data_IF_309327554626
#
_entry.id   IF_309327554626
#
_cell.length_a   1.000
_cell.length_b   1.000
_cell.length_c   1.000
_cell.angle_alpha   90.00
_cell.angle_beta   90.00
_cell.angle_gamma   90.00
#
_symmetry.space_group_name_H-M   'P 1'
#
loop_
_entity.id
_entity.type
_entity.pdbx_description
1 polymer ?
#
# COMPACT_ATOMS: atom_id res chain seq x y z
N UNK A 1 -9.27 -4.11 -18.89
CA UNK A 1 -7.93 -3.58 -18.16
C UNK A 1 -8.14 -3.05 -19.23
N UNK A 2 -7.03 -1.39 -18.77
CA UNK A 2 -6.75 -0.33 -19.84
C UNK A 2 -6.23 0.78 -19.05
N UNK A 3 -6.29 1.85 -19.95
CA UNK A 3 -5.82 3.04 -19.86
C UNK A 3 -7.21 4.09 -20.56
N UNK A 4 -7.24 5.18 -19.88
CA UNK A 4 -7.85 6.36 -20.24
C UNK A 4 -7.05 7.69 -20.08
N UNK A 5 -7.72 8.80 -20.44
CA UNK A 5 -7.26 10.06 -20.33
C UNK A 5 -8.86 10.79 -20.07
N UNK A 6 -8.52 11.63 -18.57
CA UNK A 6 -9.77 12.46 -18.21
C UNK A 6 -8.75 13.44 -18.15
N UNK A 7 -9.39 14.94 -18.02
CA UNK A 7 -9.24 16.16 -18.44
C UNK A 7 -7.69 16.26 -17.53
N UNK A 8 -7.19 16.05 -16.23
CA UNK A 8 -5.97 16.61 -15.57
C UNK A 8 -5.53 15.12 -15.05
N UNK A 9 -5.58 14.04 -15.52
CA UNK A 9 -5.49 12.80 -15.37
C UNK A 9 -5.66 11.97 -16.01
N UNK A 10 -4.34 10.29 -16.13
CA UNK A 10 -4.42 9.49 -16.83
C UNK A 10 -4.79 8.24 -15.83
N UNK A 11 -5.52 7.66 -16.10
CA UNK A 11 -6.10 6.58 -15.49
C UNK A 11 -5.66 5.01 -15.82
N UNK A 12 -4.69 4.17 -14.90
CA UNK A 12 -4.64 2.93 -15.38
C UNK A 12 -5.57 1.89 -14.60
N UNK A 13 -6.17 0.94 -15.06
CA UNK A 13 -7.09 0.46 -14.38
C UNK A 13 -7.20 -1.26 -14.88
N UNK A 14 -7.65 -2.14 -13.76
CA UNK A 14 -7.62 -3.62 -13.80
C UNK A 14 -8.97 -3.72 -13.28
N UNK A 15 -10.01 -4.52 -13.80
CA UNK A 15 -11.16 -4.91 -13.34
C UNK A 15 -11.73 -5.96 -13.79
N UNK A 16 -13.30 -6.75 -13.90
CA UNK A 16 -13.88 -7.97 -14.07
C UNK A 16 -14.59 -7.07 -14.81
N UNK A 17 -14.61 -7.35 -16.37
CA UNK A 17 -15.49 -7.48 -17.34
C UNK A 17 -17.05 -7.73 -17.17
N UNK A 18 -17.24 -8.87 -16.64
CA UNK A 18 -18.69 -9.09 -16.21
C UNK A 18 -19.21 -9.37 -14.63
N UNK A 19 -18.52 -9.70 -14.21
CA UNK A 19 -18.74 -9.58 -12.29
C UNK A 19 -18.83 -8.32 -12.26
N UNK A 20 -18.16 -7.45 -12.61
CA UNK A 20 -17.62 -6.01 -11.88
C UNK A 20 -17.70 -5.75 -10.22
N UNK A 21 -16.69 -7.14 -9.95
CA UNK A 21 -16.86 -7.19 -8.45
C UNK A 21 -15.69 -6.64 -7.96
N UNK A 22 -14.86 -7.08 -8.55
CA UNK A 22 -13.18 -6.49 -8.20
C UNK A 22 -12.50 -5.61 -9.37
N UNK A 23 -11.79 -4.16 -8.89
CA UNK A 23 -10.83 -3.37 -9.39
C UNK A 23 -9.93 -2.88 -9.12
N UNK A 24 -8.98 -2.22 -9.43
CA UNK A 24 -8.19 -1.44 -9.10
C UNK A 24 -7.59 -0.81 -9.97
N UNK A 25 -7.21 0.91 -9.69
CA UNK A 25 -6.80 1.82 -10.49
C UNK A 25 -6.12 2.45 -9.61
N UNK A 26 -4.82 3.46 -10.66
CA UNK A 26 -3.97 4.33 -10.22
C UNK A 26 -4.21 5.52 -11.64
N UNK A 27 -4.26 6.34 -10.69
CA UNK A 27 -4.71 8.09 -11.49
C UNK A 27 -3.36 8.97 -11.15
N UNK A 28 -3.02 9.31 -12.48
CA UNK A 28 -1.93 10.12 -12.62
C UNK A 28 -2.14 10.98 -13.07
N UNK A 29 -1.58 12.67 -12.46
CA UNK A 29 -1.72 13.72 -12.53
C UNK A 29 -1.27 14.14 -13.90
N UNK A 30 -1.79 14.23 -14.77
CA UNK A 30 -0.82 14.50 -16.71
C UNK A 30 0.56 15.29 -16.22
N UNK A 31 0.81 16.11 -14.97
CA UNK A 31 2.02 17.12 -14.92
C UNK A 31 3.34 15.58 -14.64
N UNK A 32 2.93 14.55 -14.18
CA UNK A 32 3.62 13.51 -13.70
C UNK A 32 3.62 12.42 -14.97
N UNK A 33 3.03 12.25 -16.20
CA UNK A 33 2.79 11.52 -17.20
C UNK A 33 4.07 11.08 -17.55
N UNK A 34 4.94 12.36 -18.05
CA UNK A 34 5.91 12.06 -18.80
C UNK A 34 7.57 11.27 -17.90
N UNK A 35 7.05 10.86 -16.35
CA UNK A 35 7.37 10.14 -15.35
C UNK A 35 6.97 8.96 -15.39
N UNK A 36 5.94 8.65 -16.52
CA UNK A 36 5.96 7.24 -16.16
C UNK A 36 6.73 6.36 -17.05
N UNK A 37 7.20 5.21 -16.66
CA UNK A 37 8.52 4.40 -17.30
C UNK A 37 7.56 3.50 -17.74
N UNK A 38 6.19 2.50 -17.17
CA UNK A 38 5.58 1.46 -17.11
C UNK A 38 4.64 1.28 -16.71
N UNK A 39 3.64 0.30 -16.71
CA UNK A 39 2.65 0.13 -16.49
C UNK A 39 2.51 -1.70 -16.57
N UNK A 40 1.89 -2.13 -15.17
CA UNK A 40 1.56 -3.48 -15.17
C UNK A 40 -0.01 -4.11 -14.32
N UNK A 41 -0.48 -4.04 -15.39
CA UNK A 41 -2.02 -4.45 -15.27
C UNK A 41 -1.98 -6.17 -14.95
N UNK A 42 -1.57 -6.12 -13.88
CA UNK A 42 -1.66 -8.06 -13.30
C UNK A 42 -2.71 -8.84 -13.16
N UNK A 43 -3.76 -7.96 -12.78
CA UNK A 43 -5.07 -8.54 -12.74
C UNK A 43 -6.05 -8.01 -11.97
N UNK A 44 -7.53 -8.00 -11.74
CA UNK A 44 -8.68 -7.70 -11.25
C UNK A 44 -7.93 -6.89 -9.91
N UNK A 45 -6.96 -7.51 -9.45
CA UNK A 45 -6.86 -6.92 -8.16
C UNK A 45 -5.88 -6.38 -7.67
N UNK A 46 -4.88 -5.96 -8.82
CA UNK A 46 -3.28 -5.70 -8.77
C UNK A 46 -2.97 -4.92 -9.98
N UNK A 47 -2.73 -3.70 -9.66
CA UNK A 47 -1.65 -3.12 -11.13
C UNK A 47 -0.66 -2.20 -10.18
N UNK A 48 0.61 -2.20 -10.71
CA UNK A 48 1.51 -1.53 -10.81
C UNK A 48 2.01 -0.32 -12.13
N UNK A 49 2.70 0.63 -11.38
CA UNK A 49 3.17 1.78 -12.02
C UNK A 49 4.52 1.70 -11.69
N UNK A 50 5.39 2.03 -12.67
CA UNK A 50 6.71 2.47 -12.80
C UNK A 50 7.16 3.71 -13.06
N UNK A 51 7.91 4.43 -11.86
CA UNK A 51 7.74 6.17 -12.21
C UNK A 51 8.97 6.62 -12.14
N UNK A 52 10.00 7.04 -13.22
CA UNK A 52 11.26 8.02 -13.30
C UNK A 52 10.75 9.13 -12.21
N UNK A 53 11.97 8.66 -11.17
CA UNK A 53 12.47 9.68 -9.94
C UNK A 53 14.06 10.30 -9.81
N UNK A 54 13.80 10.66 -8.80
CA UNK A 54 16.04 11.13 -8.63
C UNK A 54 15.67 11.48 -7.33
N UNK A 55 16.92 10.77 -6.21
CA UNK A 55 17.69 9.85 -6.80
C UNK A 55 17.38 8.37 -6.98
N UNK A 56 15.82 8.27 -7.01
CA UNK A 56 15.47 6.40 -7.17
C UNK A 56 14.46 6.60 -8.24
N UNK A 57 13.86 5.54 -9.02
CA UNK A 57 12.67 5.24 -9.39
C UNK A 57 12.28 4.84 -8.35
N UNK A 58 10.57 4.80 -8.85
CA UNK A 58 9.63 4.23 -7.73
C UNK A 58 8.70 3.58 -8.22
N UNK A 59 8.27 2.70 -7.93
CA UNK A 59 7.33 1.43 -8.20
C UNK A 59 5.93 1.77 -7.20
N UNK A 60 5.11 1.72 -7.77
CA UNK A 60 3.65 1.99 -6.66
C UNK A 60 2.71 0.62 -7.56
N UNK A 61 2.26 -0.25 -6.47
CA UNK A 61 1.73 -1.55 -6.56
C UNK A 61 0.08 -1.06 -5.93
N UNK A 62 -0.73 -1.03 -6.60
CA UNK A 62 -2.19 -0.91 -5.98
C UNK A 62 -2.39 -2.34 -5.46
N UNK A 63 -3.04 -2.59 -4.92
CA UNK A 63 -3.92 -3.84 -3.89
C UNK A 63 -5.40 -3.44 -3.71
N UNK A 64 -6.03 -4.65 -3.57
CA UNK A 64 -7.16 -4.87 -3.57
C UNK A 64 -7.77 -6.55 -3.41
N UNK A 65 -7.17 -6.70 -1.55
CA UNK A 65 -6.97 -8.29 -0.85
C UNK A 65 -8.39 -8.90 -1.26
N UNK A 66 -8.62 -10.34 -1.22
CA UNK A 66 -9.00 -10.83 -0.60
C UNK A 66 -10.15 -10.85 0.35
N UNK A 67 -11.64 -10.77 0.85
CA UNK A 67 -12.05 -10.23 2.19
C UNK A 67 -12.16 -11.64 2.98
N UNK A 68 -12.02 -11.49 4.19
CA UNK A 68 -11.96 -12.44 5.05
C UNK A 68 -12.70 -13.90 4.87
N UNK A 69 -13.83 -13.65 4.11
CA UNK A 69 -14.69 -14.71 3.98
C UNK A 69 -14.51 -15.25 2.71
N UNK A 70 -13.18 -15.32 1.80
CA UNK A 70 -12.35 -15.59 0.91
C UNK A 70 -11.92 -17.56 1.44
N UNK A 71 -12.09 -17.68 -0.05
CA UNK A 71 -11.55 -19.38 -0.01
C UNK A 71 -9.67 -19.07 0.12
N UNK A 72 -9.45 -19.91 0.76
CA UNK A 72 -8.01 -19.84 0.73
C UNK A 72 -6.91 -20.09 -0.34
N UNK A 73 -7.52 -20.81 -1.25
CA UNK A 73 -6.73 -20.90 -2.52
C UNK A 73 -6.43 -19.17 -3.17
N UNK A 74 -8.12 -18.61 -2.75
CA UNK A 74 -8.13 -17.16 -3.39
C UNK A 74 -6.72 -16.10 -2.83
N UNK A 75 -7.10 -16.45 -1.39
CA UNK A 75 -5.86 -16.00 -0.70
C UNK A 75 -4.07 -15.87 -1.13
N UNK A 76 -4.17 -17.56 -1.28
CA UNK A 76 -2.85 -17.73 -1.72
C UNK A 76 -2.48 -17.15 -3.15
N UNK A 77 -3.00 -17.49 -4.10
CA UNK A 77 -3.01 -17.22 -5.69
C UNK A 77 -2.48 -15.98 -5.41
N UNK A 78 -3.25 -14.57 -4.34
CA UNK A 78 -3.13 -13.10 -3.86
C UNK A 78 -1.79 -12.91 -3.87
N UNK A 79 -1.16 -13.24 -2.75
CA UNK A 79 0.24 -13.18 -1.80
C UNK A 79 1.00 -13.72 -3.64
N UNK A 80 0.83 -14.52 -3.80
CA UNK A 80 1.77 -15.12 -5.16
C UNK A 80 1.69 -14.21 -6.23
N UNK A 81 0.78 -13.93 -6.62
CA UNK A 81 0.47 -12.73 -7.90
C UNK A 81 1.40 -11.36 -6.87
N UNK A 82 1.14 -10.93 -6.08
CA UNK A 82 1.83 -9.54 -5.55
C UNK A 82 3.28 -10.46 -5.10
N UNK A 83 3.65 -11.04 -5.09
CA UNK A 83 5.27 -11.81 -4.81
C UNK A 83 6.17 -11.26 -6.27
N UNK A 84 5.35 -12.22 -7.00
CA UNK A 84 5.93 -11.85 -8.74
C UNK A 84 5.83 -10.25 -8.99
N UNK A 85 4.58 -9.36 -8.63
CA UNK A 85 4.82 -7.97 -8.84
C UNK A 85 6.41 -7.90 -8.54
N UNK A 86 7.24 -8.09 -7.00
CA UNK A 86 7.74 -7.73 -6.04
C UNK A 86 9.20 -7.95 -6.91
N UNK A 87 8.54 -9.16 -7.37
CA UNK A 87 10.13 -9.88 -7.90
C UNK A 87 10.37 -9.15 -9.52
N UNK A 88 9.79 -8.72 -9.85
CA UNK A 88 9.65 -7.61 -10.89
C UNK A 88 9.97 -5.87 -11.00
N UNK A 89 9.90 -5.91 -10.02
CA UNK A 89 10.38 -4.68 -9.48
C UNK A 89 11.92 -4.44 -8.90
N UNK A 90 12.37 -3.32 -9.92
CA UNK A 90 13.86 -2.84 -9.88
C UNK A 90 14.34 -3.10 -8.33
N UNK A 91 15.69 -3.66 -7.90
CA UNK A 91 16.07 -3.79 -6.41
C UNK A 91 16.56 -2.03 -6.10
N UNK A 92 16.65 -1.76 -6.79
CA UNK A 92 17.30 -0.04 -6.80
C UNK A 92 16.01 0.48 -6.50
N UNK A 93 14.88 0.58 -6.75
CA UNK A 93 13.23 1.24 -6.78
C UNK A 93 13.40 1.44 -5.60
N UNK A 94 12.59 2.42 -5.00
CA UNK A 94 11.91 2.64 -3.65
C UNK A 94 10.18 2.11 -4.16
N UNK A 95 9.88 0.99 -3.48
CA UNK A 95 8.56 0.71 -3.64
C UNK A 95 7.45 0.83 -2.67
N UNK A 96 6.73 1.12 -3.58
CA UNK A 96 5.37 1.11 -1.85
C UNK A 96 4.32 0.85 -2.95
N UNK A 97 3.73 -0.50 -1.63
CA UNK A 97 1.98 -1.27 -1.86
C UNK A 97 1.34 -0.78 -1.40
N UNK A 98 0.14 0.03 -1.60
CA UNK A 98 -0.73 0.54 -1.03
C UNK A 98 -2.11 0.14 -1.79
N UNK A 99 -3.16 0.18 -0.68
CA UNK A 99 -4.59 -0.28 -0.94
C UNK A 99 -5.68 -0.47 0.22
N UNK A 100 -6.77 -1.38 -0.19
CA UNK A 100 -7.60 -2.06 0.88
C UNK A 100 -6.67 -3.43 0.62
N UNK A 101 -6.51 -4.09 2.02
CA UNK A 101 -5.52 -5.06 2.42
C UNK A 101 -6.82 -6.42 2.99
N UNK A 102 -8.21 -5.76 3.23
CA UNK A 102 -8.83 -6.22 4.24
C UNK A 102 -8.80 -6.96 5.34
N UNK A 103 -7.67 -6.82 6.04
CA UNK A 103 -6.42 -6.95 7.26
C UNK A 103 -6.49 -6.28 8.41
N UNK A 104 -6.95 -7.15 9.85
CA UNK A 104 -6.58 -5.77 10.39
C UNK A 104 -5.33 -6.03 11.26
N UNK A 105 -4.29 -4.75 11.35
CA UNK A 105 -3.06 -4.89 12.25
C UNK A 105 -3.38 -4.14 14.02
N UNK A 106 -2.80 -4.94 14.73
CA UNK A 106 -3.22 -4.80 15.75
C UNK A 106 -2.45 -3.53 16.56
N UNK A 107 -2.50 -3.04 17.31
CA UNK A 107 -1.57 -2.21 18.15
C UNK A 107 0.21 -2.54 18.51
N UNK A 108 0.10 -3.75 18.87
CA UNK A 108 1.32 -4.46 19.15
C UNK A 108 2.12 -4.27 18.12
N UNK A 109 3.39 -3.57 18.37
CA UNK A 109 4.90 -3.72 17.95
C UNK A 109 5.40 -5.11 17.35
N UNK A 110 5.54 -5.22 15.80
CA UNK A 110 6.11 -6.10 15.19
C UNK A 110 7.48 -5.81 14.86
N UNK A 111 8.71 -5.91 15.52
CA UNK A 111 10.00 -5.18 15.26
C UNK A 111 10.54 -5.15 13.53
N UNK A 112 10.16 -4.50 13.37
CA UNK A 112 10.65 -4.01 11.82
C UNK A 112 9.61 -4.18 10.57
N UNK A 113 8.18 -4.39 11.28
CA UNK A 113 6.97 -4.64 10.71
C UNK A 113 6.40 -3.57 10.75
N UNK A 114 5.63 -3.48 11.84
CA UNK A 114 4.38 -2.61 12.41
C UNK A 114 5.17 -1.32 13.74
N UNK A 115 4.35 -0.31 14.04
CA UNK A 115 4.66 0.02 15.00
C UNK A 115 3.31 -0.02 16.74
N UNK A 116 3.05 0.55 17.45
CA UNK A 116 2.37 0.62 18.03
C UNK A 116 1.20 1.17 18.68
N UNK A 117 1.03 2.19 16.92
CA UNK A 117 -0.48 2.72 16.62
C UNK A 117 -1.28 2.32 15.73
N UNK A 118 -1.48 0.92 14.95
CA UNK A 118 -2.05 -0.07 15.11
C UNK A 118 -3.91 -0.11 14.96
N UNK A 119 -4.57 0.05 14.97
CA UNK A 119 -6.03 0.02 15.45
C UNK A 119 -6.89 -1.36 15.32
N UNK A 120 -7.04 -1.95 16.29
CA UNK A 120 -7.79 -3.36 16.60
C UNK A 120 -7.42 -4.07 17.17
N UNK A 121 -8.07 -5.35 16.87
CA UNK A 121 -7.44 -6.71 17.00
C UNK A 121 -7.07 -7.54 16.09
N UNK A 122 -5.40 -7.93 15.83
CA UNK A 122 -5.60 -8.56 14.93
C UNK A 122 -6.68 -9.87 14.55
N UNK A 123 -6.48 -9.72 12.82
CA UNK A 123 -7.51 -10.71 12.29
C UNK A 123 -6.46 -12.05 11.84
N UNK A 124 -6.59 -13.21 11.11
CA UNK A 124 -5.64 -13.66 10.31
C UNK A 124 -5.27 -12.95 9.45
N UNK A 125 -6.07 -12.36 7.94
CA UNK A 125 -5.73 -11.78 7.24
C UNK A 125 -4.66 -10.98 8.28
N UNK A 126 -4.49 -10.19 8.68
CA UNK A 126 -3.48 -9.31 9.54
C UNK A 126 -2.01 -10.56 10.13
N UNK A 127 -2.27 -10.96 10.38
CA UNK A 127 -1.22 -12.00 10.75
C UNK A 127 -0.85 -12.10 9.20
N UNK A 128 -1.00 -13.12 8.14
CA UNK A 128 -0.45 -13.48 6.67
C UNK A 128 -0.01 -11.86 6.43
N UNK A 129 -0.37 -10.54 6.55
CA UNK A 129 -0.08 -9.02 6.07
C UNK A 129 1.53 -9.10 6.39
N UNK A 130 1.26 -8.73 7.80
CA UNK A 130 2.40 -8.88 8.63
C UNK A 130 3.58 -9.92 8.41
N UNK A 131 3.20 -11.00 8.27
CA UNK A 131 4.25 -12.02 7.94
C UNK A 131 5.00 -11.84 6.19
N UNK A 132 3.74 -11.71 5.49
CA UNK A 132 4.21 -11.20 3.54
C UNK A 132 5.34 -10.07 4.01
N UNK A 133 4.91 -9.13 4.92
CA UNK A 133 5.87 -7.84 5.00
C UNK A 133 7.23 -8.21 5.58
N UNK A 134 7.46 -9.16 6.53
CA UNK A 134 8.08 -9.56 7.22
C UNK A 134 9.19 -10.00 6.20
N UNK A 135 8.46 -10.89 5.37
CA UNK A 135 9.33 -11.67 4.16
C UNK A 135 9.84 -10.90 3.49
N UNK A 136 9.31 -9.86 2.87
CA UNK A 136 9.47 -8.78 1.62
C UNK A 136 10.57 -7.85 2.28
N UNK A 137 10.55 -7.68 3.64
CA UNK A 137 11.25 -6.23 4.25
C UNK A 137 10.66 -5.08 4.16
N UNK A 138 9.01 -5.24 4.20
CA UNK A 138 8.32 -3.47 4.08
C UNK A 138 8.13 -3.60 5.47
N UNK A 139 7.31 -2.02 5.60
CA UNK A 139 6.96 -1.66 6.61
C UNK A 139 5.56 -1.17 7.06
N UNK A 140 4.54 -1.29 7.84
CA UNK A 140 2.90 -0.78 7.67
C UNK A 140 3.09 0.35 8.29
N UNK A 141 3.31 1.45 7.39
CA UNK A 141 3.68 2.86 8.19
C UNK A 141 2.78 3.54 8.74
N UNK A 142 1.12 3.19 8.50
CA UNK A 142 0.22 4.11 9.10
C UNK A 142 0.25 3.37 10.72
N UNK A 143 1.48 2.24 11.21
CA UNK A 143 1.11 1.91 12.02
C UNK A 143 2.46 2.66 13.25
N UNK A 144 3.00 3.58 12.49
CA UNK A 144 3.91 4.08 12.86
C UNK A 144 4.10 5.33 13.66
N UNK A 145 2.88 5.82 13.51
CA UNK A 145 2.91 7.38 14.11
C UNK A 145 0.88 7.32 14.20
N UNK A 146 1.37 8.13 15.71
CA UNK A 146 0.47 8.48 16.87
C UNK A 146 -0.53 9.44 15.94
N UNK A 147 -1.85 8.84 15.57
CA UNK A 147 -3.08 9.32 14.82
C UNK A 147 -4.38 9.71 15.86
N UNK A 148 -5.13 10.52 15.89
CA UNK A 148 -6.17 11.01 16.22
C UNK A 148 -7.21 9.42 15.97
N UNK A 149 -7.46 9.05 16.72
CA UNK A 149 -8.98 7.97 16.34
C UNK A 149 -9.42 8.09 15.31
N UNK A 150 -10.03 9.56 14.97
CA UNK A 150 -10.78 9.53 13.71
C UNK A 150 -10.30 9.12 12.47
N UNK A 151 -9.11 9.34 12.05
CA UNK A 151 -8.00 9.21 11.32
C UNK A 151 -7.82 7.79 10.60
N UNK A 152 -7.96 7.03 11.83
CA UNK A 152 -7.26 5.33 11.96
C UNK A 152 -8.44 4.84 10.99
N UNK A 153 -9.49 4.88 10.78
CA UNK A 153 -10.92 4.58 10.05
C UNK A 153 -10.68 4.60 8.71
N UNK A 154 -10.64 3.87 8.42
CA UNK A 154 -10.55 3.74 6.18
C UNK A 154 -11.71 2.90 5.78
N UNK A 155 -12.76 1.55 6.80
CA UNK A 155 -13.85 1.08 6.42
C UNK A 155 -15.05 1.87 7.91
N UNK A 156 -15.96 1.90 6.91
CA UNK A 156 -17.43 2.30 8.36
C UNK A 156 -18.40 1.13 7.51
N UNK A 157 -18.88 0.18 8.36
CA UNK A 157 -19.56 -1.01 8.06
C UNK A 157 -21.00 0.23 7.98
N UNK A 158 -22.00 -0.74 6.94
CA UNK A 158 -23.14 -0.09 6.28
C UNK A 158 -24.22 0.79 7.34
N UNK A 159 -24.22 0.30 8.78
CA UNK A 159 -24.64 0.46 9.94
C UNK A 159 -24.24 1.05 10.46
N UNK A 160 -23.37 1.71 10.07
CA UNK A 160 -22.40 2.42 11.24
C UNK A 160 -21.50 1.66 12.37
N UNK A 161 -21.91 0.65 12.59
CA UNK A 161 -21.64 0.26 13.89
C UNK A 161 -20.00 -0.18 14.37
N UNK A 162 -19.56 -0.50 13.38
CA UNK A 162 -18.34 -1.23 13.28
C UNK A 162 -17.19 -0.40 12.25
N UNK A 163 -16.24 -0.38 12.72
CA UNK A 163 -15.23 0.81 12.17
C UNK A 163 -13.77 0.00 11.99
N UNK A 164 -13.03 -0.03 11.01
CA UNK A 164 -11.55 -0.57 10.67
C UNK A 164 -10.78 -0.23 10.28
N UNK A 165 -9.38 0.17 10.25
CA UNK A 165 -8.39 0.57 9.59
C UNK A 165 -8.01 -0.66 8.55
N UNK A 166 -8.22 -0.94 7.54
CA UNK A 166 -7.82 -2.25 6.75
C UNK A 166 -7.24 -1.59 5.24
N UNK A 167 -7.06 -0.28 5.16
CA UNK A 167 -6.19 0.36 4.24
C UNK A 167 -4.84 0.58 4.53
N UNK A 168 -3.70 0.10 3.82
CA UNK A 168 -2.34 0.47 4.54
C UNK A 168 -1.36 0.88 3.29
N UNK A 169 -0.40 1.70 3.75
CA UNK A 169 0.68 1.75 2.87
C UNK A 169 1.77 0.77 3.31
N UNK A 170 2.45 0.22 2.68
CA UNK A 170 3.48 -0.65 2.99
C UNK A 170 4.79 -0.15 1.67
N UNK A 171 5.42 -0.03 2.12
CA UNK A 171 6.62 0.73 1.76
C UNK A 171 7.68 -0.56 1.65
N UNK A 172 8.69 -0.79 0.71
CA UNK A 172 10.32 -1.30 0.94
C UNK A 172 11.05 -0.18 1.26
N UNK A 173 12.28 -0.11 2.14
CA UNK A 173 13.20 0.34 2.58
C UNK A 173 14.13 -0.58 2.09
N UNK A 174 15.00 0.24 0.65
CA UNK A 174 16.25 -0.27 0.25
C UNK A 174 17.44 -0.54 1.60
N UNK A 175 17.03 -1.87 2.26
CA UNK A 175 18.82 -1.73 3.28
C UNK A 175 20.26 -1.55 1.90
N UNK A 176 20.66 -0.71 2.19
CA UNK A 176 22.05 -0.12 1.79
C UNK A 176 22.91 -0.42 3.28
N UNK A 177 23.52 -1.45 3.39
CA UNK A 177 24.62 -1.16 4.11
C UNK A 177 24.62 -1.04 5.64
N UNK A 178 24.32 -1.79 6.26
CA UNK A 178 25.22 -2.15 8.00
C UNK A 178 23.95 -1.23 9.12
N UNK A 179 23.67 -2.09 9.88
CA UNK A 179 23.17 -1.38 11.26
C UNK A 179 23.16 -0.29 11.49
N UNK A 180 23.80 0.35 11.18
CA UNK A 180 24.85 1.47 11.75
C UNK A 180 24.15 2.85 10.73
N UNK A 181 23.42 2.53 9.78
CA UNK A 181 22.79 3.42 9.04
C UNK A 181 21.04 3.60 9.25
N UNK A 182 20.58 2.49 9.59
CA UNK A 182 19.44 1.94 9.93
C UNK A 182 18.89 2.56 10.48
N UNK A 183 19.40 3.54 11.88
CA UNK A 183 18.71 4.25 12.83
C UNK A 183 18.53 5.49 11.93
N UNK A 184 19.52 6.07 11.56
CA UNK A 184 19.41 7.85 10.47
C UNK A 184 18.59 7.40 9.52
N UNK A 185 18.46 6.58 9.07
CA UNK A 185 17.73 6.40 7.95
C UNK A 185 16.74 6.37 8.65
N UNK A 186 16.00 5.25 9.47
CA UNK A 186 14.51 5.26 10.04
C UNK A 186 14.19 6.62 10.31
N UNK A 187 15.37 8.36 10.66
CA UNK A 187 14.77 9.08 11.20
C UNK A 187 14.56 9.93 9.93
N UNK A 188 15.26 9.55 9.11
CA UNK A 188 14.99 10.30 7.78
C UNK A 188 13.78 9.82 6.62
N UNK A 189 13.47 8.45 7.15
CA UNK A 189 12.45 7.82 6.25
C UNK A 189 10.83 8.08 7.03
N UNK A 190 10.99 8.10 8.24
CA UNK A 190 9.73 8.89 9.36
C UNK A 190 9.48 9.98 8.56
N UNK A 191 10.50 10.62 7.99
CA UNK A 191 10.29 11.98 7.89
C UNK A 191 9.42 11.96 6.37
N UNK A 192 9.90 11.21 5.61
CA UNK A 192 9.15 11.41 4.30
C UNK A 192 8.23 10.23 4.05
N UNK A 193 8.36 9.48 4.83
CA UNK A 193 6.86 8.71 5.07
C UNK A 193 6.34 9.96 5.59
N UNK A 194 6.02 10.65 6.52
CA UNK A 194 5.63 11.39 7.02
C UNK A 194 4.90 12.80 5.61
N UNK A 195 5.97 13.15 5.17
CA UNK A 195 6.00 14.06 3.93
C UNK A 195 4.88 13.68 3.08
N UNK A 196 5.02 11.91 2.82
CA UNK A 196 3.72 11.25 1.20
C UNK A 196 2.86 11.36 1.87
N UNK A 197 2.76 10.62 3.09
CA UNK A 197 0.99 10.69 3.82
C UNK A 197 0.47 11.96 3.97
N UNK A 198 1.15 12.99 4.51
CA UNK A 198 0.70 14.44 4.42
C UNK A 198 0.22 15.14 3.06
N UNK A 199 0.86 15.06 2.15
CA UNK A 199 0.84 15.08 0.49
C UNK A 199 -0.54 14.20 0.17
N UNK A 200 -0.92 12.97 0.39
CA UNK A 200 -1.71 12.39 0.12
C UNK A 200 -2.88 12.56 1.06
N UNK A 201 -3.21 13.08 1.95
CA UNK A 201 -4.48 13.24 2.89
C UNK A 201 -4.78 14.75 2.56
N UNK A 202 -6.01 15.00 2.01
CA UNK A 202 -6.17 16.04 2.25
C UNK A 202 -6.26 16.95 2.90
N UNK A 203 -5.54 18.34 3.00
CA UNK A 203 -5.53 19.18 4.24
C UNK A 203 -7.06 19.35 4.80
N UNK A 204 -7.42 18.79 5.64
CA UNK A 204 -8.83 19.21 5.78
C UNK A 204 -8.76 20.39 7.49
N UNK A 205 -8.57 21.45 6.79
CA UNK A 205 -8.68 22.47 7.27
C UNK A 205 -8.81 22.52 9.30
N UNK A 206 -7.41 23.36 9.23
CA UNK A 206 -7.29 23.72 11.09
C UNK A 206 -8.03 24.96 11.05
N UNK A 207 -8.97 25.06 11.43
CA UNK A 207 -10.27 25.62 12.27
C UNK A 207 -10.14 25.57 13.50
#
# INVERSE_FOLDING_TARGET
MGEFNSDDHYIYYCGQESLRRNGVAIMVNKRFQNAVLGCNLKNDRMISVHFQGKPFNNTVIQVYAPTSNSEEAEVERFYEDLQDLLELTPEKDVLFIIGDWNAKVESQETPGVTGKFGLGIQNEAGQRLIEFCRENKLVITNTLFQQHKRRLYTWTSPDGQHRNQIDYLAPSFAAKDGEALYSQQKQDQELTVAKIMNSLLPNSDLN
#
